data_IF_869280536979
#
_entry.id   IF_869280536979
#
_cell.length_a   1.000
_cell.length_b   1.000
_cell.length_c   1.000
_cell.angle_alpha   90.00
_cell.angle_beta   90.00
_cell.angle_gamma   90.00
#
_symmetry.space_group_name_H-M   'P 1'
#
loop_
_entity.id
_entity.type
_entity.pdbx_description
1 polymer ?
#
# COMPACT_ATOMS: atom_id res chain seq x y z
N UNK A 1 0.06 -19.10 2.17
CA UNK A 1 -0.10 -18.02 2.49
C UNK A 1 -0.85 -17.55 1.46
N UNK A 2 -2.08 -17.18 1.68
CA UNK A 2 -2.58 -15.74 0.47
C UNK A 2 -2.72 -14.42 1.21
N UNK A 3 -2.75 -13.43 0.38
CA UNK A 3 -3.41 -12.32 0.45
C UNK A 3 -4.23 -11.47 -0.41
N UNK A 4 -5.25 -11.55 -0.34
CA UNK A 4 -6.27 -10.94 -1.44
C UNK A 4 -7.31 -10.53 -1.05
N UNK A 5 -8.48 -9.39 -1.70
CA UNK A 5 -9.60 -9.57 -1.55
C UNK A 5 -10.37 -9.53 -2.79
N UNK A 6 -11.85 -10.13 -2.08
CA UNK A 6 -12.92 -10.91 -2.57
C UNK A 6 -12.26 -12.16 -3.41
N UNK A 7 -11.22 -12.57 -2.95
CA UNK A 7 -11.22 -13.95 -3.24
C UNK A 7 -9.76 -14.17 -4.62
N UNK A 8 -9.66 -12.98 -5.02
CA UNK A 8 -8.76 -13.05 -6.21
C UNK A 8 -6.81 -13.24 -5.80
N UNK A 9 -6.53 -14.21 -6.75
CA UNK A 9 -5.04 -14.54 -6.37
C UNK A 9 -3.99 -13.38 -7.01
N UNK A 10 -4.64 -12.68 -7.70
CA UNK A 10 -3.90 -11.03 -8.24
C UNK A 10 -4.41 -10.21 -7.23
N UNK A 11 -3.28 -9.17 -6.97
CA UNK A 11 -3.66 -8.20 -6.34
C UNK A 11 -3.57 -6.82 -7.24
N UNK A 12 -3.94 -6.84 -8.34
CA UNK A 12 -4.08 -5.76 -9.18
C UNK A 12 -5.68 -4.90 -9.69
N UNK A 13 -5.38 -4.33 -9.72
CA UNK A 13 -6.87 -2.67 -9.44
C UNK A 13 -6.65 -2.00 -10.46
N UNK A 14 -7.46 -1.94 -10.68
CA UNK A 14 -7.63 -0.22 -11.73
C UNK A 14 -8.79 0.65 -11.21
N UNK A 15 -8.67 1.61 -10.99
CA UNK A 15 -9.30 2.74 -10.45
C UNK A 15 -9.57 4.05 -11.06
N UNK A 16 -10.32 4.89 -11.47
CA UNK A 16 -10.13 6.18 -12.11
C UNK A 16 -8.89 6.12 -13.17
N UNK A 17 -8.60 4.83 -13.98
CA UNK A 17 -7.72 4.62 -15.31
C UNK A 17 -6.05 4.47 -14.31
N UNK A 18 -6.21 4.45 -13.06
CA UNK A 18 -4.72 4.20 -12.47
C UNK A 18 -4.35 2.82 -11.95
N UNK A 19 -3.16 2.17 -12.73
CA UNK A 19 -3.23 0.87 -12.12
C UNK A 19 -2.38 0.40 -10.84
N UNK A 20 -3.10 -0.37 -10.09
CA UNK A 20 -2.45 -0.77 -8.71
C UNK A 20 -1.87 -2.28 -8.90
N UNK A 21 -0.64 -2.32 -8.34
CA UNK A 21 -0.44 -4.14 -7.97
C UNK A 21 -0.05 -4.14 -6.86
N UNK A 22 -0.52 -4.78 -5.73
CA UNK A 22 0.15 -5.22 -4.31
C UNK A 22 0.85 -6.43 -4.40
N UNK A 23 2.20 -6.65 -3.65
CA UNK A 23 3.14 -7.51 -3.54
C UNK A 23 3.07 -7.31 -2.12
N UNK A 24 2.63 -8.65 -1.43
CA UNK A 24 2.33 -8.23 0.06
C UNK A 24 4.06 -9.11 0.36
N UNK A 25 4.41 -8.77 1.58
CA UNK A 25 5.28 -9.42 2.23
C UNK A 25 5.55 -8.97 4.07
N UNK A 26 5.93 -10.09 4.71
CA UNK A 26 5.07 -10.02 5.98
C UNK A 26 6.17 -8.72 6.86
N UNK A 27 7.17 -7.96 6.03
CA UNK A 27 7.64 -6.75 6.81
C UNK A 27 7.29 -5.24 6.56
N UNK A 28 7.30 -5.71 4.86
CA UNK A 28 7.05 -4.13 3.96
C UNK A 28 5.82 -5.00 2.91
N UNK A 29 5.41 -4.09 1.99
CA UNK A 29 4.39 -4.75 1.02
C UNK A 29 5.41 -3.38 -0.26
N UNK A 30 5.31 -4.32 -1.64
CA UNK A 30 5.72 -3.47 -2.64
C UNK A 30 4.50 -3.28 -3.31
N UNK A 31 4.42 -1.60 -3.58
CA UNK A 31 3.38 -1.41 -5.16
C UNK A 31 3.23 -1.05 -6.08
N UNK A 32 2.69 -1.49 -6.89
CA UNK A 32 3.28 -0.83 -8.08
C UNK A 32 2.04 -0.12 -9.08
N UNK A 33 2.36 1.14 -9.31
CA UNK A 33 1.42 2.37 -9.56
C UNK A 33 1.72 2.61 -11.23
N UNK A 34 0.79 2.59 -11.96
CA UNK A 34 0.87 2.93 -13.09
C UNK A 34 -0.12 4.00 -13.75
N UNK A 35 0.18 5.14 -14.24
CA UNK A 35 -0.69 6.14 -14.82
C UNK A 35 -1.41 6.02 -16.17
N UNK A 36 -2.52 5.24 -16.27
CA UNK A 36 -3.02 5.21 -17.39
C UNK A 36 -3.93 6.01 -17.65
N UNK A 37 -3.89 7.22 -17.34
CA UNK A 37 -4.45 8.46 -17.80
C UNK A 37 -3.41 9.51 -18.66
N UNK A 38 -4.24 10.22 -19.14
CA UNK A 38 -3.56 11.23 -20.17
C UNK A 38 -3.26 12.58 -19.18
N UNK A 39 -3.67 12.39 -18.22
CA UNK A 39 -2.97 13.71 -17.25
C UNK A 39 -1.77 13.29 -16.13
N UNK A 40 -1.17 14.20 -15.70
CA UNK A 40 -0.23 13.94 -14.32
C UNK A 40 -0.88 13.60 -13.13
N UNK A 41 -0.85 12.38 -12.64
CA UNK A 41 -1.30 12.03 -11.25
C UNK A 41 -0.55 12.14 -10.52
N UNK A 42 -0.77 13.12 -9.05
CA UNK A 42 -0.13 13.02 -8.34
C UNK A 42 -0.32 11.99 -6.69
N UNK A 43 0.47 11.96 -6.36
CA UNK A 43 0.11 11.29 -5.14
C UNK A 43 1.26 11.47 -3.74
N UNK A 44 -0.07 11.43 -2.64
CA UNK A 44 0.64 12.28 -1.54
C UNK A 44 1.13 11.57 -0.62
N UNK A 45 1.89 10.68 -0.30
CA UNK A 45 2.67 9.40 0.58
C UNK A 45 2.41 10.50 1.95
N UNK A 46 1.99 11.64 2.19
CA UNK A 46 2.22 11.96 3.77
C UNK A 46 0.90 11.86 4.04
N UNK A 47 -0.29 12.00 2.88
CA UNK A 47 -1.43 11.76 3.57
C UNK A 47 -1.80 9.92 3.61
N UNK A 48 -1.35 9.06 3.13
CA UNK A 48 -1.40 7.66 3.18
C UNK A 48 -1.60 7.38 3.63
N UNK A 49 -2.42 6.36 4.26
CA UNK A 49 -2.52 5.55 5.75
C UNK A 49 -2.45 3.80 5.05
N UNK A 50 -1.61 3.23 6.25
CA UNK A 50 -1.40 1.96 5.96
C UNK A 50 -2.04 1.10 7.39
N UNK A 51 -3.41 0.49 7.70
CA UNK A 51 -4.05 0.08 8.51
C UNK A 51 -3.86 -0.94 8.78
N UNK A 52 -3.48 -1.80 9.90
CA UNK A 52 -3.46 -3.01 9.89
C UNK A 52 -3.96 -3.65 11.21
N UNK A 53 -5.31 -4.03 10.88
CA UNK A 53 -5.76 -4.68 12.15
C UNK A 53 -6.77 -3.62 13.03
N UNK A 54 -6.98 -2.76 12.18
CA UNK A 54 -7.61 -1.82 12.28
C UNK A 54 -7.08 -0.39 13.14
N UNK A 55 -5.59 -0.49 13.22
CA UNK A 55 -5.03 -0.04 13.71
C UNK A 55 -4.39 0.81 12.44
N UNK A 56 -4.30 2.40 13.01
CA UNK A 56 -4.29 3.25 11.83
C UNK A 56 -2.88 3.98 12.10
N UNK A 57 -2.59 4.40 10.67
CA UNK A 57 -1.06 4.73 10.87
C UNK A 57 -0.65 5.28 9.63
N UNK A 58 0.50 6.35 9.29
CA UNK A 58 1.12 6.97 7.97
C UNK A 58 1.46 5.84 7.49
N UNK A 59 2.36 5.78 5.80
CA UNK A 59 2.90 5.19 5.50
C UNK A 59 4.50 6.09 5.26
N UNK A 60 5.55 4.96 5.58
CA UNK A 60 6.73 5.02 5.37
C UNK A 60 7.28 4.06 4.50
N UNK A 61 8.26 5.04 3.25
CA UNK A 61 8.76 4.21 2.17
C UNK A 61 10.03 3.63 2.39
N UNK A 62 10.47 2.83 1.92
CA UNK A 62 11.87 2.36 2.04
C UNK A 62 12.60 3.12 1.29
N UNK A 63 13.77 3.87 2.17
CA UNK A 63 14.58 2.49 3.16
C UNK A 63 13.91 3.13 4.51
N UNK A 64 12.56 3.66 4.54
CA UNK A 64 12.11 4.06 6.17
C UNK A 64 13.09 4.81 7.13
N UNK A 65 13.37 5.76 6.70
CA UNK A 65 13.70 6.86 7.13
C UNK A 65 12.42 8.01 8.10
N UNK A 66 12.70 7.91 8.84
CA UNK A 66 11.82 9.07 9.49
C UNK A 66 12.13 10.73 9.22
N UNK A 67 12.52 10.71 7.66
CA UNK A 67 12.35 11.82 6.91
C UNK A 67 10.59 12.07 6.59
N UNK A 68 10.47 13.21 6.61
CA UNK A 68 9.45 13.73 5.21
C UNK A 68 8.95 12.78 3.99
N UNK A 69 7.88 11.89 3.67
CA UNK A 69 8.24 11.53 2.13
C UNK A 69 7.32 12.36 1.37
N UNK A 70 7.95 13.14 0.29
CA UNK A 70 7.11 14.18 -0.66
C UNK A 70 6.25 13.24 -1.45
N UNK A 71 5.38 14.87 -2.20
CA UNK A 71 4.62 13.83 -2.92
C UNK A 71 5.44 13.50 -4.12
N UNK A 72 4.31 12.92 -5.12
CA UNK A 72 5.11 12.27 -5.81
C UNK A 72 4.75 12.41 -7.16
N UNK A 73 4.59 12.96 -8.27
CA UNK A 73 4.22 12.82 -9.68
C UNK A 73 4.11 11.53 -10.59
N UNK A 74 3.50 11.27 -11.13
CA UNK A 74 3.62 9.91 -12.16
C UNK A 74 3.35 10.05 -13.94
N UNK A 75 3.95 10.73 -14.59
CA UNK A 75 3.73 11.25 -15.94
C UNK A 75 2.39 10.32 -16.52
N UNK A 76 1.57 10.50 -17.24
CA UNK A 76 0.90 10.08 -18.25
C UNK A 76 1.53 8.59 -18.84
N UNK A 77 1.45 7.17 -18.78
CA UNK A 77 1.86 6.43 -19.02
C UNK A 77 3.02 5.75 -18.31
N UNK A 78 3.27 6.48 -17.52
CA UNK A 78 4.74 5.99 -16.40
C UNK A 78 4.08 5.21 -15.54
N UNK A 79 5.02 4.61 -15.04
CA UNK A 79 4.76 3.96 -13.69
C UNK A 79 5.90 3.82 -12.25
N UNK A 80 5.40 3.59 -11.31
CA UNK A 80 6.31 3.66 -9.73
C UNK A 80 6.18 2.45 -9.26
N UNK A 81 7.85 2.06 -8.90
CA UNK A 81 7.73 0.83 -7.54
C UNK A 81 8.04 1.41 -6.10
N UNK A 82 7.64 1.35 -5.47
CA UNK A 82 7.55 1.82 -4.05
C UNK A 82 7.31 0.62 -3.51
N UNK A 83 8.54 0.18 -1.90
CA UNK A 83 8.57 -0.39 -1.15
C UNK A 83 7.58 0.47 0.01
N UNK A 84 6.73 -0.01 0.91
CA UNK A 84 6.09 1.12 1.86
C UNK A 84 5.45 -0.21 2.76
N UNK A 85 5.48 -0.15 4.49
CA UNK A 85 5.33 -0.39 5.28
C UNK A 85 4.50 0.73 6.43
N UNK A 86 3.96 0.50 7.77
CA UNK A 86 3.16 1.46 8.21
C UNK A 86 4.32 2.03 9.02
N UNK A 87 4.27 3.46 9.19
CA UNK A 87 4.92 4.27 10.18
C UNK A 87 4.75 3.75 11.56
N UNK A 88 3.86 3.52 12.49
CA UNK A 88 3.86 3.10 13.77
C UNK A 88 4.76 1.26 13.44
N UNK A 89 5.15 0.63 12.74
CA UNK A 89 5.97 -0.41 12.96
C UNK A 89 7.25 -0.39 12.69
N UNK A 90 7.82 1.08 12.51
CA UNK A 90 9.34 1.46 12.17
C UNK A 90 9.93 1.48 13.55
N UNK A 91 10.68 1.37 14.80
CA UNK A 91 11.05 1.62 15.43
C UNK A 91 12.94 1.73 15.81
N UNK A 92 13.40 2.13 17.05
CA UNK A 92 14.91 2.27 16.83
C UNK A 92 15.61 0.61 16.62
N UNK A 93 15.03 -0.08 16.70
CA UNK A 93 15.40 -1.89 16.74
C UNK A 93 15.18 -2.30 15.85
N UNK A 94 14.76 -1.35 14.52
CA UNK A 94 13.82 -2.20 13.34
C UNK A 94 12.99 -2.00 13.00
N UNK A 95 12.10 -2.84 12.08
CA UNK A 95 10.75 -2.59 11.58
C UNK A 95 10.04 -3.88 12.16
N UNK A 96 9.18 -3.88 12.86
CA UNK A 96 8.00 -4.70 13.19
C UNK A 96 7.35 -5.56 12.11
N UNK A 97 6.89 -6.44 12.12
CA UNK A 97 6.23 -7.39 11.16
C UNK A 97 4.84 -6.90 10.92
N UNK A 98 4.38 -6.59 9.98
CA UNK A 98 2.70 -6.21 9.59
C UNK A 98 2.15 -7.46 10.07
N UNK A 99 2.17 -8.63 9.50
CA UNK A 99 1.53 -9.63 10.18
C UNK A 99 2.26 -10.89 10.54
N UNK A 100 2.75 -11.96 11.37
CA UNK A 100 3.46 -13.12 11.69
C UNK A 100 3.27 -14.32 10.92
N UNK A 101 3.80 -14.60 10.01
CA UNK A 101 3.61 -15.61 9.36
C UNK A 101 3.47 -17.36 10.23
N UNK A 102 3.86 -17.30 11.02
CA UNK A 102 3.72 -18.28 12.22
C UNK A 102 1.93 -18.74 12.59
N UNK A 103 1.46 -17.28 13.04
CA UNK A 103 0.02 -17.18 13.28
C UNK A 103 -0.57 -17.55 12.13
N UNK A 104 -0.17 -16.67 11.31
CA UNK A 104 -1.31 -17.17 9.21
C UNK A 104 -1.18 -18.47 9.48
N UNK A 105 0.09 -19.37 9.45
CA UNK A 105 0.13 -20.61 9.52
C UNK A 105 -0.73 -21.32 10.14
N UNK A 106 -1.42 -20.97 11.43
CA UNK A 106 -2.21 -21.59 12.48
C UNK A 106 -3.60 -21.15 12.38
N UNK A 107 -3.70 -20.47 11.37
CA UNK A 107 -5.07 -20.21 11.03
C UNK A 107 -5.78 -18.79 11.10
N UNK A 108 -4.59 -17.42 11.98
CA UNK A 108 -5.15 -16.48 12.30
C UNK A 108 -4.86 -15.48 10.94
N UNK A 109 -5.51 -14.39 10.79
CA UNK A 109 -5.73 -13.53 10.12
C UNK A 109 -5.04 -12.19 10.24
N UNK A 110 -5.00 -11.73 8.93
CA UNK A 110 -4.30 -10.30 9.68
C UNK A 110 -4.81 -9.13 8.41
N UNK A 111 -5.70 -7.88 8.61
CA UNK A 111 -6.39 -7.14 8.06
C UNK A 111 -5.46 -5.63 7.56
N UNK A 112 -5.23 -5.87 6.18
CA UNK A 112 -4.85 -4.80 5.89
C UNK A 112 -5.41 -3.53 5.03
N UNK A 113 -5.69 -2.64 5.28
CA UNK A 113 -6.20 -1.21 4.07
C UNK A 113 -4.96 -0.12 4.14
N UNK A 114 -4.75 0.04 2.73
CA UNK A 114 -4.06 0.84 2.37
C UNK A 114 -4.93 2.07 1.82
N UNK A 115 -4.65 3.06 1.92
CA UNK A 115 -5.32 4.63 1.49
C UNK A 115 -4.47 5.55 0.80
N UNK A 116 -4.63 5.67 -0.73
CA UNK A 116 -4.08 6.54 -1.11
C UNK A 116 -4.58 7.88 -1.94
N UNK A 117 -4.39 8.88 -1.42
CA UNK A 117 -4.35 10.27 -1.82
C UNK A 117 -4.46 10.45 -3.20
N UNK A 118 -4.89 10.52 -3.74
CA UNK A 118 -4.26 10.89 -5.30
C UNK A 118 -5.44 12.08 -6.26
N UNK A 119 -4.74 12.90 -6.66
CA UNK A 119 -4.86 14.09 -7.80
C UNK A 119 -4.37 13.86 -8.90
N UNK A 120 -5.79 13.80 -9.86
CA UNK A 120 -5.64 13.80 -11.20
C UNK A 120 -5.34 14.53 -11.92
N UNK A 121 -4.52 15.55 -12.73
CA UNK A 121 -4.71 16.52 -13.72
C UNK A 121 -4.66 17.92 -12.46
N UNK A 122 -5.65 18.48 -12.63
CA UNK A 122 -6.39 20.11 -11.63
C UNK A 122 -7.08 19.55 -10.81
N UNK A 123 -7.94 18.34 -10.96
CA UNK A 123 -9.31 17.83 -9.58
C UNK A 123 -8.51 17.78 -8.83
N UNK A 124 -9.85 17.59 -7.76
CA UNK A 124 -9.30 18.01 -6.18
C UNK A 124 -8.60 16.31 -5.94
N UNK A 125 -8.18 16.54 -4.82
CA UNK A 125 -7.55 15.30 -4.31
C UNK A 125 -8.56 14.51 -4.13
N UNK A 126 -8.31 13.01 -4.09
CA UNK A 126 -9.25 12.22 -3.79
C UNK A 126 -8.90 11.06 -3.01
N UNK A 127 -9.46 9.84 -2.47
CA UNK A 127 -8.90 8.34 -1.86
C UNK A 127 -8.74 7.59 -2.70
N UNK A 128 -7.96 6.33 -3.18
CA UNK A 128 -8.34 5.05 -3.58
C UNK A 128 -7.93 4.29 -2.05
N UNK A 129 -8.52 3.28 -1.75
CA UNK A 129 -8.48 2.48 -0.64
C UNK A 129 -8.72 1.14 -1.21
N UNK A 130 -7.56 0.30 -0.82
CA UNK A 130 -7.83 -1.18 -0.60
C UNK A 130 -7.95 -1.69 0.40
N UNK A 131 -8.28 -2.74 0.52
CA UNK A 131 -8.35 -3.80 2.23
C UNK A 131 -8.42 -4.71 1.40
N UNK A 132 -7.10 -6.00 2.29
CA UNK A 132 -6.91 -6.90 2.32
C UNK A 132 -7.27 -7.90 3.61
N UNK A 133 -7.13 -9.20 3.63
CA UNK A 133 -7.34 -9.94 4.28
C UNK A 133 -5.84 -10.81 4.59
N UNK A 134 -4.87 -10.91 4.82
CA UNK A 134 -3.78 -12.60 5.40
C UNK A 134 -4.36 -13.24 5.79
N UNK A 135 -4.41 -14.21 4.62
CA UNK A 135 -5.32 -15.87 5.55
C UNK A 135 -3.74 -16.63 4.75
N UNK A 136 -4.26 -18.12 5.65
CA UNK A 136 -3.26 -19.17 5.48
C UNK A 136 -3.84 -19.52 4.08
N UNK A 137 -3.09 -20.69 2.96
CA UNK A 137 -3.69 -20.64 1.91
C UNK A 137 -4.01 -21.80 2.02
N UNK A 138 -5.09 -22.28 0.69
CA UNK A 138 -5.56 -23.56 1.06
C UNK A 138 -5.04 -24.34 0.21
#
# INVERSE_FOLDING_TARGET
>A
FKSYENHQDKLEYIKDNVFYQFIPNSSAWKVIIKNNTDEVVWLNWEKAGFIVNGKASGVSLFPFTTDKVPTESIQSNHGINRTITASNLITPKGINKIYNKRNIRKGGRTSVTIVLPITIGNRPQFFHAFSFTVTKAN
#
